data_IF_365900295846
#
_entry.id   IF_365900295846
#
_cell.length_a   1.000
_cell.length_b   1.000
_cell.length_c   1.000
_cell.angle_alpha   90.00
_cell.angle_beta   90.00
_cell.angle_gamma   90.00
#
_symmetry.space_group_name_H-M   'P 1'
#
loop_
_entity.id
_entity.type
_entity.pdbx_description
1 polymer ?
#
# COMPACT_ATOMS: atom_id res chain seq x y z
N UNK A 1 -3.45 19.32 -2.70
CA UNK A 1 -4.87 19.42 -2.25
C UNK A 1 -5.56 18.62 -3.08
N UNK A 2 -6.61 17.80 -3.07
CA UNK A 2 -7.31 16.88 -3.79
C UNK A 2 -7.75 17.03 -5.43
N UNK A 3 -7.35 16.51 -6.07
CA UNK A 3 -7.69 16.91 -7.85
C UNK A 3 -8.44 15.59 -8.50
N UNK A 4 -9.81 16.30 -8.09
CA UNK A 4 -11.37 16.01 -8.53
C UNK A 4 -11.67 16.07 -10.03
N UNK A 5 -12.40 15.32 -10.50
CA UNK A 5 -13.09 15.37 -11.88
C UNK A 5 -13.80 16.64 -11.93
N UNK A 6 -13.57 17.43 -12.88
CA UNK A 6 -14.30 19.38 -13.18
C UNK A 6 -15.57 18.19 -13.69
N UNK A 7 -16.72 18.92 -14.10
CA UNK A 7 -17.79 19.07 -14.38
C UNK A 7 -17.90 18.58 -16.32
N UNK A 8 -16.78 19.15 -16.85
CA UNK A 8 -16.37 18.78 -18.32
C UNK A 8 -15.83 17.36 -18.37
N UNK A 9 -15.10 16.56 -17.41
CA UNK A 9 -14.64 15.30 -17.16
C UNK A 9 -15.79 14.42 -16.93
N UNK A 10 -16.84 14.27 -16.35
CA UNK A 10 -18.25 13.80 -15.85
C UNK A 10 -18.95 13.80 -17.26
N UNK A 11 -19.38 15.28 -17.73
CA UNK A 11 -19.98 15.15 -18.76
C UNK A 11 -19.77 14.41 -20.13
N UNK A 12 -18.16 14.51 -20.15
CA UNK A 12 -17.56 13.41 -21.42
C UNK A 12 -17.45 11.82 -21.22
N UNK A 13 -17.02 11.41 -19.83
CA UNK A 13 -17.49 10.31 -19.35
C UNK A 13 -19.10 9.85 -19.61
N UNK A 14 -19.58 10.67 -19.40
CA UNK A 14 -21.67 9.71 -19.71
C UNK A 14 -21.60 9.81 -21.09
N UNK A 15 -21.06 10.72 -21.62
CA UNK A 15 -21.54 11.08 -23.07
C UNK A 15 -20.43 9.46 -23.69
N UNK A 16 -19.76 10.08 -23.52
CA UNK A 16 -18.79 8.54 -24.47
C UNK A 16 -19.32 7.36 -23.70
N UNK A 17 -19.87 6.73 -21.97
CA UNK A 17 -20.41 5.85 -21.81
C UNK A 17 -22.03 5.66 -22.72
N UNK A 18 -22.45 6.64 -22.95
CA UNK A 18 -23.91 6.69 -24.12
C UNK A 18 -23.68 6.50 -25.10
N UNK A 19 -22.85 7.00 -25.98
CA UNK A 19 -22.61 6.35 -27.10
C UNK A 19 -22.14 5.04 -27.45
N UNK A 20 -21.54 4.38 -26.64
CA UNK A 20 -21.01 2.74 -26.94
C UNK A 20 -21.81 2.23 -25.61
N UNK A 21 -22.98 2.36 -25.22
CA UNK A 21 -23.36 1.43 -24.10
C UNK A 21 -22.87 -0.10 -24.06
N UNK A 22 -23.08 -0.63 -25.33
CA UNK A 22 -22.88 -2.08 -24.99
C UNK A 22 -21.42 -2.44 -25.05
N UNK A 23 -20.50 -1.79 -25.46
CA UNK A 23 -19.10 -2.00 -25.41
C UNK A 23 -19.27 -2.16 -24.02
N UNK A 24 -19.43 -0.94 -23.24
CA UNK A 24 -19.13 -1.09 -21.73
C UNK A 24 -19.95 -2.12 -20.81
N UNK A 25 -20.90 -2.44 -20.65
CA UNK A 25 -22.08 -3.48 -20.00
C UNK A 25 -21.39 -4.76 -19.94
N UNK A 26 -20.71 -4.95 -18.42
CA UNK A 26 -20.29 -6.17 -18.00
C UNK A 26 -19.00 -6.45 -18.70
N UNK A 27 -18.58 -5.26 -19.08
CA UNK A 27 -16.83 -5.35 -19.52
C UNK A 27 -15.96 -4.73 -18.96
N UNK A 28 -14.62 -5.50 -19.18
CA UNK A 28 -13.55 -4.87 -18.50
C UNK A 28 -12.90 -4.45 -19.26
N UNK A 29 -12.52 -3.12 -19.46
CA UNK A 29 -12.02 -2.38 -20.61
C UNK A 29 -10.22 -2.24 -20.60
N UNK A 30 -9.23 -2.69 -21.00
CA UNK A 30 -8.48 -2.99 -20.95
C UNK A 30 -7.42 -1.97 -22.33
N UNK A 31 -7.01 -0.97 -21.86
CA UNK A 31 -6.43 -0.15 -23.44
C UNK A 31 -4.74 0.56 -23.23
N UNK A 32 -4.07 0.30 -24.25
CA UNK A 32 -2.44 1.03 -23.73
C UNK A 32 -2.59 2.61 -23.65
N UNK A 33 -3.60 3.36 -24.14
CA UNK A 33 -3.86 4.47 -23.90
C UNK A 33 -5.15 4.76 -22.83
N UNK A 34 -4.76 5.52 -21.97
CA UNK A 34 -5.81 6.25 -20.79
C UNK A 34 -5.40 7.45 -20.12
N UNK A 35 -6.50 8.42 -20.01
CA UNK A 35 -6.48 9.50 -19.44
C UNK A 35 -7.59 9.13 -18.42
N UNK A 36 -7.52 10.22 -17.69
CA UNK A 36 -8.17 10.01 -16.47
C UNK A 36 -9.80 10.11 -16.33
N UNK A 37 -10.50 10.17 -17.23
CA UNK A 37 -11.67 10.05 -17.54
C UNK A 37 -11.94 8.64 -18.51
N UNK A 38 -11.02 7.83 -18.99
CA UNK A 38 -11.50 6.38 -19.64
C UNK A 38 -11.85 5.67 -18.51
N UNK A 39 -13.13 4.55 -19.18
CA UNK A 39 -13.87 4.33 -18.90
C UNK A 39 -13.59 2.76 -18.63
N UNK A 40 -13.17 1.92 -17.56
CA UNK A 40 -12.29 0.96 -17.56
C UNK A 40 -13.33 -0.59 -17.12
N UNK A 41 -14.40 -0.02 -16.46
CA UNK A 41 -15.48 -1.40 -16.38
C UNK A 41 -17.09 -0.04 -16.03
N UNK A 42 -18.13 -0.64 -16.27
CA UNK A 42 -19.62 -0.37 -15.75
C UNK A 42 -20.32 -1.36 -15.05
N UNK A 43 -20.86 -1.57 -14.15
CA UNK A 43 -21.31 -2.47 -13.32
C UNK A 43 -22.68 -3.05 -14.05
N UNK A 44 -23.42 -4.16 -13.98
CA UNK A 44 -24.51 -4.76 -14.81
C UNK A 44 -25.81 -4.09 -14.40
N UNK A 45 -26.06 -4.26 -13.15
CA UNK A 45 -27.03 -3.60 -12.67
C UNK A 45 -27.49 -2.48 -12.47
N UNK A 46 -26.50 -1.70 -11.54
CA UNK A 46 -27.01 0.24 -11.67
C UNK A 46 -26.34 0.88 -13.30
N UNK A 47 -25.00 0.26 -13.60
CA UNK A 47 -24.50 0.96 -14.64
C UNK A 47 -23.61 2.24 -13.63
N UNK A 48 -23.13 1.77 -12.75
CA UNK A 48 -22.07 2.32 -12.39
C UNK A 48 -20.51 2.40 -12.86
N UNK A 49 -20.26 3.69 -13.35
CA UNK A 49 -19.17 4.16 -14.22
C UNK A 49 -18.37 4.16 -13.63
N UNK A 50 -16.73 3.21 -13.57
CA UNK A 50 -15.74 3.78 -13.26
C UNK A 50 -14.56 3.68 -13.68
N UNK A 51 -13.97 4.55 -14.12
CA UNK A 51 -12.86 5.58 -14.88
C UNK A 51 -11.29 4.51 -14.25
N UNK A 52 -10.60 5.21 -15.46
CA UNK A 52 -9.00 5.04 -14.97
C UNK A 52 -8.91 5.82 -13.33
N UNK A 53 -9.61 7.52 -13.63
CA UNK A 53 -9.39 8.55 -12.48
C UNK A 53 -7.75 8.79 -12.68
N UNK A 54 -7.34 9.13 -11.10
CA UNK A 54 -5.76 9.71 -10.47
C UNK A 54 -5.44 9.31 -8.98
N UNK A 55 -4.75 9.67 -8.77
CA UNK A 55 -4.10 8.93 -7.39
C UNK A 55 -5.43 9.29 -6.23
N UNK A 56 -6.61 10.64 -6.62
CA UNK A 56 -7.58 10.84 -5.52
C UNK A 56 -8.86 10.53 -5.83
N UNK A 57 -8.69 10.29 -7.04
CA UNK A 57 -10.48 9.16 -7.65
C UNK A 57 -10.12 8.22 -8.30
N UNK A 58 -11.00 7.53 -9.22
CA UNK A 58 -12.02 6.70 -9.40
C UNK A 58 -10.70 5.14 -9.32
N UNK A 59 -10.59 4.47 -10.74
CA UNK A 59 -9.50 3.21 -10.33
C UNK A 59 -8.39 3.59 -9.97
N UNK A 60 -7.27 4.38 -10.25
CA UNK A 60 -5.55 4.67 -9.97
C UNK A 60 -6.01 5.38 -8.20
N UNK A 61 -7.16 5.76 -7.54
CA UNK A 61 -7.26 5.94 -6.45
C UNK A 61 -7.37 4.94 -5.65
N UNK A 62 -8.20 3.58 -6.20
CA UNK A 62 -8.82 2.35 -5.33
C UNK A 62 -7.61 1.51 -5.44
N UNK A 63 -6.62 1.68 -6.28
CA UNK A 63 -5.83 0.88 -6.58
C UNK A 63 -4.14 1.24 -5.64
N UNK A 64 -4.57 2.44 -5.53
CA UNK A 64 -2.70 3.10 -4.95
C UNK A 64 -3.00 3.11 -3.32
N UNK A 65 -4.43 3.25 -2.77
CA UNK A 65 -5.16 3.58 -1.57
C UNK A 65 -5.51 2.21 -1.07
N UNK A 66 -6.51 1.80 -1.44
CA UNK A 66 -6.93 0.64 -1.09
C UNK A 66 -6.93 -0.82 -1.41
N UNK A 67 -6.06 -0.80 -2.39
CA UNK A 67 -5.97 -2.43 -2.54
C UNK A 67 -4.66 -2.98 -1.49
N UNK A 68 -5.16 -4.26 -1.42
CA UNK A 68 -4.28 -5.12 -0.62
C UNK A 68 -2.72 -5.12 -0.94
N UNK A 69 -2.76 -5.13 -2.04
CA UNK A 69 -0.76 -5.14 -2.43
C UNK A 69 -0.50 -3.83 -2.92
N UNK A 70 -0.86 -2.88 -2.54
CA UNK A 70 -0.42 -1.30 -3.05
C UNK A 70 0.80 -1.23 -1.29
N UNK A 71 1.74 -0.37 -1.79
CA UNK A 71 3.06 -0.16 -0.74
C UNK A 71 3.11 0.98 -0.42
N UNK A 72 2.32 2.04 -1.67
CA UNK A 72 2.16 3.42 -1.31
C UNK A 72 2.02 4.07 0.03
N UNK A 73 3.14 4.77 0.72
CA UNK A 73 2.94 5.25 2.35
C UNK A 73 1.90 6.87 2.18
N UNK A 74 0.80 6.93 2.92
CA UNK A 74 0.23 7.78 2.97
C UNK A 74 0.87 8.94 4.07
N UNK A 75 1.18 10.01 4.09
CA UNK A 75 1.61 11.02 5.35
C UNK A 75 0.47 11.93 5.27
N UNK A 76 0.04 11.57 6.62
CA UNK A 76 -0.46 13.36 7.36
C UNK A 76 0.36 13.92 8.04
N UNK A 77 0.11 14.96 7.76
CA UNK A 77 0.57 16.19 8.29
C UNK A 77 -0.55 16.58 9.68
N UNK A 78 0.08 16.58 11.18
CA UNK A 78 -1.02 17.16 11.60
C UNK A 78 -1.10 18.72 12.14
N UNK A 79 -1.47 18.89 13.15
CA UNK A 79 -1.55 20.73 13.56
C UNK A 79 -0.02 21.43 13.51
N UNK A 80 0.43 20.27 14.58
CA UNK A 80 1.94 20.83 14.87
C UNK A 80 3.10 20.45 13.89
N UNK A 81 2.50 19.90 12.33
CA UNK A 81 3.28 20.20 11.21
C UNK A 81 4.44 18.64 11.18
N UNK A 82 3.97 17.60 12.02
CA UNK A 82 4.25 16.65 11.92
C UNK A 82 3.93 15.88 11.22
N UNK A 83 4.73 14.75 10.57
CA UNK A 83 3.83 13.60 9.53
C UNK A 83 4.14 12.38 10.38
N UNK A 84 2.68 11.68 10.34
CA UNK A 84 2.50 10.62 10.52
C UNK A 84 2.05 9.59 9.55
N UNK A 85 1.91 8.23 9.40
CA UNK A 85 1.79 7.23 8.55
C UNK A 85 0.32 7.26 8.75
N UNK A 86 -0.51 7.40 7.54
CA UNK A 86 -2.45 7.09 7.64
C UNK A 86 -2.05 5.56 7.10
N UNK A 87 -3.17 4.78 7.50
CA UNK A 87 -3.47 3.63 7.84
C UNK A 87 -4.97 3.41 6.41
N UNK A 88 -5.07 3.65 5.51
CA UNK A 88 -6.48 3.34 4.71
C UNK A 88 -7.12 2.31 4.46
N UNK A 89 -8.04 2.13 4.73
CA UNK A 89 -8.68 0.12 4.49
C UNK A 89 -8.32 -0.18 3.76
N UNK A 90 -7.77 -1.57 3.85
CA UNK A 90 -7.30 -2.26 2.36
C UNK A 90 -8.45 -3.48 2.54
N UNK A 91 -8.88 -3.77 0.91
CA UNK A 91 -9.78 -4.77 0.70
C UNK A 91 -9.36 -5.98 0.77
N UNK A 92 -9.76 -7.43 0.73
CA UNK A 92 -9.53 -8.44 1.03
C UNK A 92 -8.54 -8.78 -0.08
N UNK A 93 -7.47 -9.67 0.58
CA UNK A 93 -6.07 -10.44 -0.41
C UNK A 93 -7.12 -11.16 -1.13
N UNK A 94 -7.26 -11.26 -1.76
CA UNK A 94 -7.75 -12.50 -3.03
C UNK A 94 -9.00 -11.58 -3.93
N UNK A 95 -9.36 -10.33 -3.69
CA UNK A 95 -10.12 -9.47 -4.30
C UNK A 95 -9.34 -8.84 -5.80
N UNK A 96 -10.35 -9.46 -6.75
CA UNK A 96 -9.43 -8.50 -7.95
C UNK A 96 -9.86 -7.21 -8.22
N UNK A 97 -9.52 -6.04 -8.06
CA UNK A 97 -9.95 -4.89 -8.15
C UNK A 97 -11.14 -4.37 -8.73
N UNK A 98 -10.77 -4.74 -10.59
CA UNK A 98 -11.45 -4.20 -11.84
C UNK A 98 -12.62 -4.83 -11.72
N UNK A 99 -13.03 -6.30 -11.11
CA UNK A 99 -13.95 -7.11 -10.96
C UNK A 99 -14.92 -6.66 -9.84
N UNK A 100 -14.33 -7.32 -8.45
CA UNK A 100 -14.99 -7.54 -7.26
C UNK A 100 -15.62 -5.65 -7.01
N UNK A 101 -14.49 -4.80 -7.11
CA UNK A 101 -14.70 -3.99 -6.47
C UNK A 101 -16.17 -3.18 -7.36
N UNK A 102 -16.37 -3.72 -8.65
CA UNK A 102 -17.33 -3.02 -9.09
C UNK A 102 -19.07 -3.68 -9.08
N UNK A 103 -18.84 -5.34 -8.34
CA UNK A 103 -19.29 -5.84 -8.12
C UNK A 103 -20.03 -5.58 -6.16
N UNK A 104 -18.71 -5.28 -5.88
CA UNK A 104 -19.81 -4.77 -4.49
C UNK A 104 -19.96 -3.24 -4.36
N UNK A 105 -19.77 -2.23 -5.11
CA UNK A 105 -20.14 -0.89 -5.64
C UNK A 105 -22.03 -1.06 -6.16
N UNK A 106 -21.73 -2.26 -7.07
CA UNK A 106 -23.30 -1.97 -7.89
C UNK A 106 -24.30 -2.84 -6.58
N UNK A 107 -24.07 -3.70 -5.94
CA UNK A 107 -24.93 -4.36 -4.92
C UNK A 107 -24.93 -3.66 -3.79
N UNK A 108 -24.42 -2.85 -3.52
CA UNK A 108 -24.69 -1.48 -2.57
C UNK A 108 -25.38 -0.71 -2.87
N UNK A 109 -25.13 -0.12 -3.91
CA UNK A 109 -26.24 1.13 -4.16
C UNK A 109 -27.58 1.32 -4.24
N UNK A 110 -27.93 1.33 -3.46
CA UNK A 110 -29.28 1.19 -3.36
C UNK A 110 -29.97 2.61 -2.93
N UNK A 111 -31.08 2.69 -2.96
CA UNK A 111 -31.82 3.99 -2.37
C UNK A 111 -31.59 4.00 -0.71
N UNK A 112 -31.48 2.65 -0.35
CA UNK A 112 -31.70 2.25 1.37
C UNK A 112 -30.18 2.55 2.08
N UNK A 113 -29.35 2.47 1.20
CA UNK A 113 -28.06 2.60 1.70
C UNK A 113 -27.74 3.83 1.32
N UNK A 114 -28.27 4.81 0.72
CA UNK A 114 -28.03 5.95 0.47
C UNK A 114 -27.33 6.84 1.83
N UNK A 115 -26.68 7.30 1.91
CA UNK A 115 -26.37 8.06 3.79
C UNK A 115 -26.04 9.63 3.44
N UNK A 116 -27.09 10.72 3.38
CA UNK A 116 -26.62 11.87 3.50
C UNK A 116 -26.21 12.74 4.27
N UNK A 117 -26.60 11.72 5.70
CA UNK A 117 -26.62 12.04 7.16
C UNK A 117 -25.05 12.31 7.39
N UNK A 118 -24.34 11.18 7.13
CA UNK A 118 -22.84 10.55 7.03
C UNK A 118 -22.07 11.12 6.46
N UNK A 119 -22.27 12.03 4.84
CA UNK A 119 -21.77 12.18 4.12
C UNK A 119 -21.38 13.67 4.37
N UNK A 120 -19.78 13.50 4.96
CA UNK A 120 -19.23 15.11 4.96
C UNK A 120 -18.76 16.02 4.00
N UNK A 121 -18.81 15.73 2.70
CA UNK A 121 -18.84 16.68 1.04
C UNK A 121 -20.41 16.26 0.47
N UNK A 122 -21.58 16.73 1.06
CA UNK A 122 -22.61 16.30 0.68
C UNK A 122 -22.99 17.06 -1.00
N UNK A 123 -22.29 18.43 -0.94
CA UNK A 123 -21.87 19.53 -2.51
C UNK A 123 -21.40 18.18 -3.42
N UNK A 124 -20.52 17.52 -2.94
CA UNK A 124 -19.99 17.06 -4.14
C UNK A 124 -19.85 15.44 -4.74
N UNK A 125 -20.15 15.19 -3.64
CA UNK A 125 -20.74 13.49 -4.05
C UNK A 125 -21.82 12.81 -3.11
N UNK A 126 -22.18 11.59 -3.39
CA UNK A 126 -23.56 11.36 -2.92
C UNK A 126 -22.48 9.60 -2.15
N UNK A 127 -22.66 9.51 -0.83
CA UNK A 127 -22.10 8.71 0.33
C UNK A 127 -23.54 7.35 0.18
N UNK A 128 -22.78 6.18 -0.06
CA UNK A 128 -23.83 4.97 -0.59
C UNK A 128 -23.52 3.77 0.80
N UNK A 129 -23.46 3.29 1.42
CA UNK A 129 -23.06 2.35 2.74
C UNK A 129 -23.75 1.01 3.16
N UNK A 130 -23.14 -0.07 2.62
CA UNK A 130 -23.75 -1.12 2.59
C UNK A 130 -23.01 -2.43 3.28
N UNK A 131 -23.13 -3.53 3.39
CA UNK A 131 -22.73 -4.67 3.29
C UNK A 131 -22.69 -5.57 2.01
N UNK A 132 -21.39 -6.17 1.79
CA UNK A 132 -21.22 -7.40 0.88
C UNK A 132 -20.44 -8.42 1.37
N UNK A 133 -20.59 -9.73 1.04
CA UNK A 133 -20.26 -10.90 1.24
C UNK A 133 -19.15 -11.44 0.34
N UNK A 134 -18.08 -11.15 0.78
CA UNK A 134 -16.87 -12.45 -0.02
C UNK A 134 -16.33 -13.15 0.26
N UNK A 135 -16.69 -14.54 0.20
CA UNK A 135 -15.85 -15.82 0.17
C UNK A 135 -16.35 -16.53 1.28
N UNK A 136 -17.44 -16.30 2.27
CA UNK A 136 -17.97 -15.98 3.76
C UNK A 136 -17.81 -15.13 4.09
N UNK A 137 -17.05 -14.58 4.04
CA UNK A 137 -16.49 -12.98 5.16
C UNK A 137 -17.61 -11.77 4.52
N UNK A 138 -18.40 -11.54 5.54
CA UNK A 138 -19.29 -10.28 5.44
C UNK A 138 -18.82 -9.09 5.97
N UNK A 139 -17.89 -8.14 4.94
CA UNK A 139 -17.78 -6.39 5.37
C UNK A 139 -18.70 -5.41 4.95
N UNK A 140 -18.87 -4.35 5.79
CA UNK A 140 -19.15 -3.10 5.29
C UNK A 140 -18.26 -2.53 4.24
N UNK A 141 -19.05 -1.80 3.24
CA UNK A 141 -18.06 -0.69 2.41
C UNK A 141 -18.33 0.46 2.20
N UNK A 142 -18.06 1.59 1.88
CA UNK A 142 -18.54 2.78 1.49
C UNK A 142 -18.26 2.98 -0.05
N UNK A 143 -19.17 3.56 -0.45
CA UNK A 143 -19.46 4.28 -1.71
C UNK A 143 -19.44 5.59 -2.30
N UNK A 144 -18.67 6.59 -2.71
CA UNK A 144 -18.77 7.78 -3.26
C UNK A 144 -18.91 7.85 -4.46
N UNK A 145 -20.42 8.21 -4.85
CA UNK A 145 -19.97 8.69 -6.53
C UNK A 145 -19.99 10.39 -6.47
N UNK A 146 -19.95 10.62 -7.56
CA UNK A 146 -19.93 12.40 -7.78
C UNK A 146 -21.51 12.65 -8.11
N UNK A 147 -21.99 13.82 -7.34
CA UNK A 147 -22.78 13.83 -7.02
C UNK A 147 -24.38 14.00 -8.47
N UNK A 148 -25.35 13.28 -8.12
CA UNK A 148 -26.03 13.15 -9.12
C UNK A 148 -25.47 12.53 -10.01
N UNK A 149 -24.34 11.74 -10.40
CA UNK A 149 -23.84 10.89 -11.52
C UNK A 149 -23.69 9.55 -11.06
N UNK A 150 -23.28 9.11 -12.14
CA UNK A 150 -22.78 7.19 -11.76
C UNK A 150 -21.73 7.08 -11.83
N UNK A 151 -20.92 8.08 -11.71
CA UNK A 151 -19.35 8.02 -11.72
C UNK A 151 -18.86 7.78 -10.29
N UNK A 152 -18.34 6.57 -10.31
CA UNK A 152 -17.67 6.60 -9.14
C UNK A 152 -16.44 6.95 -9.00
N UNK A 153 -16.14 7.55 -7.18
CA UNK A 153 -15.62 8.41 -6.94
C UNK A 153 -14.34 7.48 -6.69
N UNK A 154 -14.90 7.29 -5.24
CA UNK A 154 -14.06 6.43 -4.34
C UNK A 154 -15.10 4.85 -4.04
N UNK A 155 -14.53 3.71 -3.57
CA UNK A 155 -14.75 2.75 -2.30
C UNK A 155 -14.06 2.28 -1.87
N UNK A 156 -14.52 1.94 -0.36
CA UNK A 156 -13.01 1.39 0.57
C UNK A 156 -14.33 0.53 1.86
N UNK A 157 -13.69 -0.53 2.68
CA UNK A 157 -14.26 -1.13 3.53
C UNK A 157 -14.11 -0.08 4.64
N UNK A 158 -15.45 -0.54 5.22
CA UNK A 158 -15.47 0.24 7.01
C UNK A 158 -14.20 0.39 7.70
N UNK A 159 -14.27 -1.43 7.92
CA UNK A 159 -13.13 -1.86 8.63
C UNK A 159 -11.61 -1.80 8.29
N UNK A 160 -10.57 -1.69 9.21
CA UNK A 160 -8.89 -1.99 8.76
C UNK A 160 -8.98 -3.58 8.76
N UNK A 161 -9.32 -4.60 8.44
CA UNK A 161 -9.50 -5.52 8.81
C UNK A 161 -8.11 -6.85 8.17
N UNK A 162 -7.95 -5.81 6.64
CA UNK A 162 -6.68 -6.53 6.28
C UNK A 162 -5.16 -5.72 6.30
N UNK A 163 -5.43 -4.59 6.92
CA UNK A 163 -4.04 -3.71 7.28
C UNK A 163 -3.20 -4.16 8.28
N UNK A 164 -1.71 -3.75 7.86
CA UNK A 164 -0.81 -4.31 8.95
C UNK A 164 -0.66 -3.04 9.83
N UNK A 165 -0.65 -3.77 11.40
CA UNK A 165 -0.52 -2.65 12.19
C UNK A 165 0.94 -1.76 12.41
N UNK A 166 0.69 -0.73 11.74
CA UNK A 166 2.12 0.19 11.95
C UNK A 166 2.39 0.42 13.20
N UNK A 167 3.79 0.05 13.83
CA UNK A 167 4.53 -0.14 15.11
C UNK A 167 5.76 0.73 14.35
N UNK A 168 6.16 1.56 13.39
CA UNK A 168 6.87 2.65 13.19
C UNK A 168 6.57 3.94 12.46
N UNK A 169 7.71 4.65 12.97
CA UNK A 169 7.14 6.10 12.37
C UNK A 169 7.47 6.09 11.17
N UNK A 170 8.15 5.46 10.50
CA UNK A 170 8.75 4.98 9.24
C UNK A 170 7.87 4.49 8.00
N UNK A 171 7.48 4.51 7.02
CA UNK A 171 7.02 3.79 5.83
C UNK A 171 7.50 2.64 5.07
N UNK A 172 6.91 1.53 5.13
CA UNK A 172 7.90 0.28 4.04
C UNK A 172 7.95 0.83 3.18
N UNK A 173 9.09 0.15 2.39
CA UNK A 173 8.96 0.88 0.30
C UNK A 173 8.77 -0.55 0.00
N UNK A 174 9.17 -0.56 -1.43
CA UNK A 174 9.34 -2.18 -1.64
C UNK A 174 10.67 -2.85 -1.22
N UNK A 175 10.40 -4.16 -1.15
CA UNK A 175 11.90 -5.03 -1.12
C UNK A 175 12.37 -5.50 -2.44
N UNK A 176 13.56 -5.33 -2.84
CA UNK A 176 14.42 -5.78 -3.46
C UNK A 176 15.73 -6.57 -3.75
N UNK A 177 15.90 -6.71 -4.46
CA UNK A 177 17.17 -7.91 -4.63
C UNK A 177 18.52 -7.29 -5.43
N UNK A 178 19.62 -7.52 -5.18
CA UNK A 178 21.30 -7.03 -5.50
C UNK A 178 21.85 -8.19 -5.25
N UNK A 179 21.80 -9.14 -6.85
CA UNK A 179 23.28 -9.47 -6.85
C UNK A 179 24.83 -8.76 -7.20
N UNK A 180 25.84 -9.22 -6.90
CA UNK A 180 27.07 -8.84 -7.17
C UNK A 180 27.98 -9.69 -7.38
N UNK A 181 28.32 -9.89 -8.76
CA UNK A 181 29.53 -11.42 -9.29
C UNK A 181 31.53 -10.81 -9.65
N UNK A 182 31.68 -11.60 -9.72
CA UNK A 182 32.42 -12.42 -8.54
C UNK A 182 34.22 -11.99 -7.96
N UNK A 183 33.92 -12.72 -6.56
CA UNK A 183 33.27 -13.81 -5.58
C UNK A 183 31.72 -12.94 -5.01
N UNK A 184 31.09 -12.12 -4.95
CA UNK A 184 30.41 -11.31 -4.79
C UNK A 184 29.71 -11.44 -3.23
N UNK A 185 28.38 -10.66 -3.53
CA UNK A 185 27.28 -11.01 -2.53
C UNK A 185 25.76 -10.35 -3.00
N UNK A 186 25.03 -11.36 -2.54
CA UNK A 186 23.39 -10.92 -2.54
C UNK A 186 22.64 -10.03 -1.46
N UNK A 187 22.30 -9.45 -2.13
CA UNK A 187 21.12 -8.79 -0.25
C UNK A 187 19.86 -8.88 -1.35
N UNK A 188 19.22 -8.83 0.34
CA UNK A 188 17.53 -8.40 0.24
C UNK A 188 17.59 -7.11 0.93
N UNK A 189 17.19 -6.04 0.48
CA UNK A 189 16.79 -5.19 1.06
C UNK A 189 15.26 -4.37 1.58
N UNK A 190 15.14 -4.58 2.77
CA UNK A 190 13.73 -4.04 3.47
C UNK A 190 13.63 -2.50 3.64
N UNK A 191 13.39 -1.36 2.69
CA UNK A 191 13.53 -0.20 2.76
C UNK A 191 12.56 0.39 3.88
N UNK A 192 13.07 1.52 4.90
CA UNK A 192 12.07 1.83 5.28
C UNK A 192 12.12 3.64 4.95
N UNK A 193 11.04 4.18 4.78
CA UNK A 193 10.96 5.81 4.44
C UNK A 193 10.82 6.74 5.13
N UNK A 194 11.27 8.02 5.26
CA UNK A 194 10.54 8.85 6.02
C UNK A 194 9.45 9.62 5.20
N UNK A 195 9.13 10.97 5.21
CA UNK A 195 7.93 11.35 5.01
C UNK A 195 8.16 11.94 4.02
N UNK A 196 9.52 12.56 3.66
CA UNK A 196 10.46 12.53 2.04
C UNK A 196 10.54 11.29 0.80
N UNK A 197 10.23 10.53 1.49
CA UNK A 197 10.32 8.92 0.65
C UNK A 197 11.90 9.33 0.92
N UNK A 198 12.37 9.23 1.74
CA UNK A 198 14.26 9.11 2.25
C UNK A 198 14.48 8.00 2.94
N UNK A 199 14.91 7.08 2.12
CA UNK A 199 15.41 5.78 3.21
C UNK A 199 16.05 6.69 4.22
N UNK A 200 15.37 6.21 5.71
CA UNK A 200 15.79 6.38 7.12
C UNK A 200 16.79 5.01 7.58
N UNK A 201 15.95 3.99 7.09
CA UNK A 201 16.28 2.65 7.93
C UNK A 201 16.05 1.70 6.50
N UNK A 202 17.15 0.48 6.82
CA UNK A 202 16.73 -0.60 6.36
C UNK A 202 17.04 -1.81 7.09
N UNK A 203 16.21 -3.05 6.31
CA UNK A 203 16.24 -4.34 7.14
C UNK A 203 17.11 -5.17 5.94
N UNK A 204 18.64 -5.30 5.89
CA UNK A 204 19.56 -5.74 4.78
C UNK A 204 19.81 -7.06 5.55
N UNK A 205 19.31 -8.32 4.50
CA UNK A 205 20.00 -9.29 4.52
C UNK A 205 21.42 -9.78 3.12
N UNK A 206 22.08 -10.39 3.87
CA UNK A 206 23.69 -10.14 2.57
C UNK A 206 24.01 -12.03 2.82
N UNK A 207 23.95 -12.32 1.51
CA UNK A 207 24.83 -13.58 1.38
C UNK A 207 26.13 -13.54 0.93
N UNK A 208 26.91 -13.55 1.78
CA UNK A 208 28.83 -13.57 1.15
C UNK A 208 28.86 -14.89 0.29
N UNK A 209 29.24 -15.02 -0.70
CA UNK A 209 29.55 -16.09 -1.47
C UNK A 209 30.61 -16.68 -1.12
N UNK A 210 31.85 -16.13 -1.08
CA UNK A 210 33.18 -16.03 -0.70
C UNK A 210 33.09 -17.22 0.86
N UNK A 211 32.32 -16.47 1.32
CA UNK A 211 32.36 -16.98 2.98
C UNK A 211 31.34 -17.63 3.46
N UNK A 212 30.31 -18.12 2.12
CA UNK A 212 29.67 -18.89 2.50
C UNK A 212 28.61 -18.81 4.04
N UNK A 213 28.10 -17.47 4.20
CA UNK A 213 27.47 -17.16 5.38
C UNK A 213 26.50 -15.85 4.84
N UNK A 214 25.47 -16.02 5.11
CA UNK A 214 24.42 -15.01 5.76
C UNK A 214 24.14 -14.39 6.73
N UNK A 215 24.03 -13.06 6.72
CA UNK A 215 24.49 -11.93 7.66
C UNK A 215 22.78 -11.10 7.53
N UNK A 216 22.51 -10.69 8.61
CA UNK A 216 20.91 -9.96 8.50
C UNK A 216 21.68 -8.65 9.49
N UNK A 217 21.37 -7.48 8.86
CA UNK A 217 21.40 -6.18 9.40
C UNK A 217 20.42 -5.51 9.59
N UNK A 218 20.70 -4.48 10.56
CA UNK A 218 19.52 -3.19 10.07
C UNK A 218 20.54 -1.97 9.73
N UNK A 219 20.40 -1.18 8.96
CA UNK A 219 21.39 -0.44 8.37
C UNK A 219 20.38 0.75 8.42
N UNK A 220 21.40 1.92 9.29
CA UNK A 220 21.00 3.40 9.61
C UNK A 220 21.42 4.13 8.16
N UNK A 221 20.31 5.07 7.88
CA UNK A 221 20.85 5.86 6.50
C UNK A 221 20.77 7.29 7.08
N UNK A 222 21.91 7.96 6.36
CA UNK A 222 21.84 9.46 6.77
C UNK A 222 20.45 10.12 6.04
N UNK A 223 20.43 11.59 5.98
CA UNK A 223 19.24 12.82 5.64
C UNK A 223 19.38 11.93 4.12
N UNK A 224 20.03 11.97 3.55
CA UNK A 224 19.98 11.85 1.87
C UNK A 224 20.07 10.20 1.63
N UNK A 225 19.53 9.23 2.36
CA UNK A 225 19.27 8.15 2.33
C UNK A 225 20.55 7.25 2.19
N UNK A 226 21.47 7.24 2.64
CA UNK A 226 22.84 6.83 2.44
C UNK A 226 22.92 6.19 3.42
N UNK A 227 23.94 4.47 3.28
CA UNK A 227 24.24 4.15 4.67
C UNK A 227 25.00 4.52 5.11
N UNK A 228 24.60 4.99 6.39
CA UNK A 228 25.62 5.50 7.62
C UNK A 228 26.30 4.41 8.23
N UNK A 229 25.43 3.66 8.92
CA UNK A 229 25.63 2.64 10.34
C UNK A 229 24.82 0.92 10.42
N UNK A 230 25.91 0.30 10.39
CA UNK A 230 25.55 -1.09 10.10
C UNK A 230 25.20 -1.49 12.02
N UNK A 231 24.38 -2.27 12.08
CA UNK A 231 23.75 -3.69 13.12
C UNK A 231 23.95 -4.66 12.67
N UNK A 232 24.81 -5.49 12.65
CA UNK A 232 24.61 -6.85 13.05
C UNK A 232 23.86 -7.42 14.02
N UNK A 233 22.83 -8.06 13.24
CA UNK A 233 21.90 -8.91 14.31
C UNK A 233 21.88 -10.01 14.08
N UNK A 234 22.69 -10.80 13.48
CA UNK A 234 23.04 -12.69 13.20
C UNK A 234 22.89 -12.61 12.26
N UNK A 235 23.86 -14.25 12.01
CA UNK A 235 24.30 -15.08 10.77
C UNK A 235 24.08 -16.33 10.93
N UNK A 236 24.25 -17.16 9.92
CA UNK A 236 24.03 -17.98 9.15
C UNK A 236 25.09 -18.88 8.56
N UNK A 237 25.60 -19.77 8.40
CA UNK A 237 25.94 -20.47 7.14
C UNK A 237 25.07 -21.15 6.05
N UNK A 238 26.10 -20.88 4.89
CA UNK A 238 25.06 -22.19 3.34
C UNK A 238 26.06 -22.66 3.11
N UNK A 239 25.57 -23.69 2.17
CA UNK A 239 26.58 -25.05 1.63
C UNK A 239 26.45 -24.33 -0.09
N UNK A 240 25.56 -24.01 -0.19
CA UNK A 240 25.37 -23.49 -2.07
C UNK A 240 25.34 -22.22 -2.25
N UNK A 241 25.59 -22.37 -3.21
CA UNK A 241 25.14 -20.66 -4.47
C UNK A 241 23.67 -20.28 -3.75
N UNK A 242 23.31 -19.49 -3.61
CA UNK A 242 21.41 -19.61 -3.31
C UNK A 242 21.33 -17.99 -3.86
N UNK A 243 20.10 -18.32 -4.67
CA UNK A 243 19.74 -16.47 -4.77
C UNK A 243 18.26 -16.75 -3.79
N UNK A 244 17.95 -15.49 -3.28
CA UNK A 244 16.87 -14.87 -2.60
C UNK A 244 15.59 -15.65 -3.28
N UNK A 245 15.16 -16.40 -2.67
CA UNK A 245 13.57 -17.58 -3.02
C UNK A 245 12.06 -16.33 -3.32
N UNK A 246 11.50 -16.78 -4.48
CA UNK A 246 10.15 -15.64 -4.00
C UNK A 246 9.27 -15.80 -2.71
N UNK A 247 8.89 -16.51 -2.38
CA UNK A 247 8.63 -16.58 -1.13
C UNK A 247 9.23 -15.82 0.42
N UNK A 248 10.37 -15.90 0.37
CA UNK A 248 10.95 -15.38 1.26
C UNK A 248 11.18 -14.06 0.68
N UNK A 249 11.60 -13.55 -0.53
CA UNK A 249 11.14 -12.07 -1.00
C UNK A 249 9.41 -11.32 -0.54
N UNK A 250 8.36 -12.28 -0.70
CA UNK A 250 7.00 -11.75 -1.36
C UNK A 250 6.55 -12.08 0.98
N UNK A 251 7.41 -13.15 1.87
CA UNK A 251 7.58 -13.40 3.03
C UNK A 251 7.83 -11.54 3.89
N UNK A 252 9.40 -11.18 2.93
CA UNK A 252 9.74 -9.90 3.53
C UNK A 252 8.95 -8.57 2.90
N UNK A 253 8.21 -8.84 1.96
CA UNK A 253 7.15 -7.66 1.54
C UNK A 253 6.21 -7.35 2.34
N UNK A 254 5.25 -8.66 2.60
CA UNK A 254 3.79 -8.24 3.13
C UNK A 254 3.39 -9.23 4.83
N UNK A 255 4.91 -9.74 5.10
CA UNK A 255 5.09 -10.22 7.06
C UNK A 255 4.88 -9.62 7.27
N UNK A 256 4.89 -9.78 8.89
CA UNK A 256 5.41 -9.08 10.22
C UNK A 256 6.85 -9.17 10.86
N UNK A 257 6.91 -7.80 10.45
CA UNK A 257 8.35 -7.49 10.34
C UNK A 257 8.43 -7.00 12.21
N UNK A 258 7.43 -6.79 13.03
CA UNK A 258 7.64 -6.53 14.54
C UNK A 258 8.68 -6.41 14.81
N UNK A 259 9.64 -7.53 14.97
CA UNK A 259 10.89 -7.45 15.60
C UNK A 259 11.88 -7.04 14.92
N UNK A 260 12.23 -7.12 13.63
CA UNK A 260 13.12 -5.81 13.75
C UNK A 260 12.14 -4.46 13.66
N UNK A 261 11.19 -3.99 13.42
CA UNK A 261 10.56 -2.55 13.23
C UNK A 261 10.66 -2.66 15.20
N UNK A 262 10.61 -3.35 16.20
CA UNK A 262 11.26 -2.87 17.69
C UNK A 262 12.59 -2.49 17.67
N UNK A 263 13.42 -3.37 17.28
CA UNK A 263 15.00 -2.93 16.79
C UNK A 263 14.91 -1.36 16.73
N UNK A 264 14.89 -1.46 15.43
CA UNK A 264 15.04 0.02 14.62
C UNK A 264 13.79 1.24 15.65
N UNK A 265 13.12 0.90 16.61
CA UNK A 265 12.25 2.33 17.31
C UNK A 265 13.55 1.90 18.23
N UNK A 266 14.37 1.45 18.92
CA UNK A 266 15.10 0.83 20.22
C UNK A 266 16.67 1.72 19.56
N UNK A 267 16.80 1.75 18.18
CA UNK A 267 18.43 2.32 17.54
C UNK A 267 17.60 3.92 17.55
N UNK A 268 16.76 4.28 17.16
CA UNK A 268 16.29 5.66 17.44
C UNK A 268 15.76 6.38 18.33
N UNK A 269 15.79 6.19 19.53
CA UNK A 269 15.79 6.17 20.84
C UNK A 269 16.99 6.29 21.63
N UNK A 270 17.64 5.97 20.95
CA UNK A 270 19.35 5.42 21.87
C UNK A 270 20.20 6.29 20.85
N UNK A 271 20.00 7.39 20.88
CA UNK A 271 21.05 8.33 20.07
C UNK A 271 22.42 8.91 20.56
N UNK A 272 23.06 7.89 22.06
CA UNK A 272 24.03 7.92 22.34
C UNK A 272 24.91 6.03 22.37
N UNK A 273 26.30 6.40 22.08
CA UNK A 273 27.23 5.75 21.39
C UNK A 273 27.80 4.44 22.17
N UNK A 274 26.01 3.60 22.63
CA UNK A 274 26.79 2.32 22.74
C UNK A 274 24.96 1.53 23.07
N UNK A 275 24.95 0.28 22.47
CA UNK A 275 23.66 -0.35 23.01
C UNK A 275 23.52 -2.06 23.21
N UNK A 276 22.88 -2.44 24.18
CA UNK A 276 22.49 -3.61 24.53
C UNK A 276 20.72 -4.25 24.08
N UNK A 277 20.63 -4.41 22.43
CA UNK A 277 19.69 -4.61 22.49
C UNK A 277 18.61 -6.09 22.96
N UNK A 278 18.09 -6.01 23.55
CA UNK A 278 17.42 -7.33 24.37
C UNK A 278 16.19 -7.97 23.25
N UNK A 279 16.31 -9.31 22.88
CA UNK A 279 15.27 -9.72 21.82
C UNK A 279 15.23 -11.05 22.78
N UNK A 280 14.40 -11.82 22.41
CA UNK A 280 13.19 -12.54 23.37
C UNK A 280 14.32 -13.54 24.59
N UNK A 281 14.91 -12.35 25.94
CA UNK A 281 15.41 -12.32 26.79
C UNK A 281 16.88 -12.70 26.63
N UNK A 282 17.65 -13.05 25.48
CA UNK A 282 19.09 -12.91 24.97
C UNK A 282 19.46 -11.50 25.00
N UNK A 283 20.50 -11.38 25.72
CA UNK A 283 21.07 -10.05 25.30
C UNK A 283 21.98 -9.68 24.36
N UNK A 284 21.99 -9.04 23.28
CA UNK A 284 22.77 -8.42 22.23
C UNK A 284 23.27 -7.48 22.45
N UNK A 285 24.64 -7.39 22.34
CA UNK A 285 25.16 -6.50 22.61
C UNK A 285 25.74 -6.06 20.96
N UNK A 286 25.52 -4.60 20.77
CA UNK A 286 25.80 -4.74 19.18
C UNK A 286 27.72 -3.69 19.27
N UNK A 287 28.62 -4.02 18.80
CA UNK A 287 29.24 -3.04 18.44
C UNK A 287 29.12 -2.48 17.21
N UNK A 288 29.56 -0.86 16.94
CA UNK A 288 28.70 0.11 15.86
C UNK A 288 30.44 -0.08 15.17
N UNK A 289 30.04 -0.57 14.25
CA UNK A 289 31.34 -0.73 12.72
C UNK A 289 31.59 0.26 11.85
N UNK A 290 32.58 0.89 11.46
CA UNK A 290 32.60 2.06 11.42
C UNK A 290 33.39 1.41 9.65
#
# INVERSE_FOLDING_TARGET
>A
MEKLLSKIDLSKIERDFSNDFDKYIGAVIFTGESDETTIRAVSSENHLIFVEGNGDTGYGHLRDRHNFFSFKNYWLQNEDKKFKLDNPSKFHPNMIPIIDFVKIADAIYTNENKNTAKNKRPDFFDLYTGTYCFEGSTEKYHLLTYKDSKVVHTLFPDKKRHNRKIRLEYGKGIVSTKLKVPPGYNDLLVPYLDSHDVVAYSILIRKFYSEKIERIFIQKHDKNGSPETLFLLGYRNFDDFETFERDLIEWYQRGDLSDFEKIINQIDKCDNDSYTITINDAKISFEKQY
#
